data_IF_110421749960
#
_entry.id   IF_110421749960
#
_cell.length_a   1.000
_cell.length_b   1.000
_cell.length_c   1.000
_cell.angle_alpha   90.00
_cell.angle_beta   90.00
_cell.angle_gamma   90.00
#
_symmetry.space_group_name_H-M   'P 1'
#
loop_
_entity.id
_entity.type
_entity.pdbx_description
1 polymer ?
#
# COMPACT_ATOMS: atom_id res chain seq x y z
N UNK A 1 -22.50 18.07 -20.26
CA UNK A 1 -21.26 18.27 -19.02
C UNK A 1 -20.39 16.99 -18.81
N UNK A 2 -20.39 15.85 -19.33
CA UNK A 2 -19.74 15.02 -18.08
C UNK A 2 -18.74 15.14 -17.58
N UNK A 3 -18.99 14.84 -15.61
CA UNK A 3 -17.55 15.08 -14.90
C UNK A 3 -16.40 14.07 -15.91
N UNK A 4 -15.38 15.26 -16.23
CA UNK A 4 -13.82 14.38 -16.36
C UNK A 4 -13.42 13.26 -15.24
N UNK A 5 -13.52 12.43 -16.14
CA UNK A 5 -13.28 10.86 -14.92
C UNK A 5 -11.97 10.98 -14.88
N UNK A 6 -11.53 11.15 -13.86
CA UNK A 6 -10.26 11.71 -13.61
C UNK A 6 -9.63 10.37 -13.33
N UNK A 7 -8.38 9.83 -14.19
CA UNK A 7 -8.31 8.62 -13.85
C UNK A 7 -7.55 8.16 -12.22
N UNK A 8 -8.46 8.54 -11.43
CA UNK A 8 -7.96 8.34 -10.19
C UNK A 8 -7.14 6.78 -9.94
N UNK A 9 -6.37 6.47 -9.62
CA UNK A 9 -5.38 5.86 -9.27
C UNK A 9 -5.44 5.49 -8.52
N UNK A 10 -6.63 4.81 -7.59
CA UNK A 10 -6.96 4.14 -6.33
C UNK A 10 -6.51 3.00 -6.82
N UNK A 11 -5.48 2.38 -6.17
CA UNK A 11 -5.18 0.89 -5.44
C UNK A 11 -6.15 1.39 -4.41
N UNK A 12 -6.59 0.00 -4.39
CA UNK A 12 -7.62 -0.42 -3.29
C UNK A 12 -6.85 -1.18 -2.52
N UNK A 13 -7.31 -1.02 -0.80
CA UNK A 13 -6.22 -1.22 -0.11
C UNK A 13 -6.34 -2.75 -0.21
N UNK A 14 -7.85 -3.17 -0.49
CA UNK A 14 -8.07 -4.99 0.03
C UNK A 14 -7.23 -5.89 -1.49
N UNK A 15 -7.05 -4.74 -2.79
CA UNK A 15 -6.14 -5.43 -3.84
C UNK A 15 -4.27 -5.77 -3.23
N UNK A 16 -4.08 -4.62 -2.30
CA UNK A 16 -2.81 -5.01 -1.41
C UNK A 16 -2.30 -5.87 -0.37
N UNK A 17 -3.48 -6.01 0.39
CA UNK A 17 -3.09 -7.15 1.23
C UNK A 17 -2.78 -6.04 2.71
N UNK A 18 -2.06 -6.93 3.15
CA UNK A 18 -1.03 -6.47 4.55
C UNK A 18 -0.42 -5.10 4.38
N UNK A 19 0.16 -5.25 3.14
CA UNK A 19 0.93 -3.74 2.65
C UNK A 19 -0.06 -2.21 2.51
N UNK A 20 -1.18 -2.69 2.52
CA UNK A 20 -1.82 -1.55 2.51
C UNK A 20 -2.06 -0.78 3.96
N UNK A 21 -2.50 -1.67 5.22
CA UNK A 21 -1.88 -0.82 6.43
C UNK A 21 -1.00 -0.87 6.78
N UNK A 22 0.07 -1.05 6.64
CA UNK A 22 1.78 -1.40 6.76
C UNK A 22 2.31 0.00 6.91
N UNK A 23 2.83 0.01 8.15
CA UNK A 23 3.70 2.08 8.29
C UNK A 23 5.17 1.66 7.21
N UNK A 24 5.67 0.41 6.99
CA UNK A 24 6.96 0.66 5.96
C UNK A 24 6.09 0.78 4.43
N UNK A 25 5.00 0.04 4.00
CA UNK A 25 4.09 0.58 2.70
C UNK A 25 4.24 1.75 2.53
N UNK A 26 4.78 2.28 0.64
CA UNK A 26 4.31 3.42 0.43
C UNK A 26 3.67 3.08 -0.93
N UNK A 27 2.77 3.78 -1.11
CA UNK A 27 2.81 4.23 -1.99
C UNK A 27 3.36 4.95 -3.07
N UNK A 28 3.50 4.81 -4.60
CA UNK A 28 4.34 5.67 -5.28
C UNK A 28 3.93 6.21 -6.58
N UNK A 29 3.56 7.59 -6.83
CA UNK A 29 2.71 7.73 -8.47
C UNK A 29 4.06 7.37 -9.81
N UNK A 30 2.85 7.16 -10.67
CA UNK A 30 3.31 7.07 -11.67
C UNK A 30 3.83 8.43 -12.54
N UNK A 31 5.23 8.52 -12.83
CA UNK A 31 5.58 9.87 -13.09
C UNK A 31 4.95 10.09 -14.33
N UNK A 32 4.48 9.04 -15.36
CA UNK A 32 3.91 9.22 -16.47
C UNK A 32 2.24 9.39 -16.82
N UNK A 33 1.78 9.13 -15.46
CA UNK A 33 0.24 9.06 -15.54
C UNK A 33 -0.26 7.95 -15.36
N UNK A 34 0.57 6.55 -15.72
CA UNK A 34 -0.31 5.30 -14.93
C UNK A 34 -0.36 4.77 -13.32
N UNK A 35 -0.55 4.26 -13.61
CA UNK A 35 -1.15 3.07 -12.19
C UNK A 35 0.32 3.57 -11.42
N UNK A 36 -0.45 4.14 -10.20
CA UNK A 36 0.70 4.13 -8.79
C UNK A 36 1.02 2.39 -8.44
N UNK A 37 2.33 2.59 -7.85
CA UNK A 37 2.79 1.33 -7.39
C UNK A 37 3.07 1.27 -6.17
N UNK A 38 2.92 -0.24 -5.56
CA UNK A 38 3.27 -0.15 -3.95
C UNK A 38 5.36 -0.48 -4.21
N UNK A 39 5.37 0.43 -3.12
CA UNK A 39 6.90 -0.10 -2.53
C UNK A 39 7.00 -0.19 -0.99
N UNK A 40 8.02 -1.04 -0.36
CA UNK A 40 8.03 -1.80 0.98
C UNK A 40 9.02 -1.00 1.06
N UNK A 41 9.40 -0.03 1.96
CA UNK A 41 10.57 0.78 2.63
C UNK A 41 11.16 -0.26 3.27
N UNK A 42 11.04 -1.55 3.86
CA UNK A 42 11.79 -2.27 4.69
C UNK A 42 12.50 -2.89 3.49
N UNK A 43 12.80 -2.95 2.16
CA UNK A 43 13.68 -3.34 1.35
C UNK A 43 15.39 -2.47 1.62
N UNK A 44 15.26 -1.23 1.82
CA UNK A 44 16.42 -0.61 2.26
C UNK A 44 17.34 -0.94 3.33
N UNK A 45 16.67 -0.88 4.63
CA UNK A 45 17.37 -1.64 5.79
C UNK A 45 17.38 -2.87 5.70
N UNK A 46 16.60 -4.22 4.81
CA UNK A 46 16.85 -5.62 4.99
C UNK A 46 16.59 -5.99 3.83
N UNK A 47 17.67 -6.04 2.88
CA UNK A 47 17.44 -6.64 1.08
C UNK A 47 16.67 -8.12 1.20
N UNK A 48 16.57 -8.67 2.58
CA UNK A 48 15.66 -10.14 2.55
C UNK A 48 13.89 -9.84 2.22
N UNK A 49 13.72 -8.22 2.07
CA UNK A 49 12.00 -8.04 1.64
C UNK A 49 12.32 -7.44 0.70
N UNK A 50 11.50 -8.33 -0.22
CA UNK A 50 11.11 -7.38 -1.98
C UNK A 50 10.44 -5.85 -1.95
N UNK A 51 11.83 -5.04 -2.88
CA UNK A 51 11.36 -3.67 -3.10
C UNK A 51 10.17 -3.55 -3.76
N UNK A 52 9.49 -4.38 -4.52
CA UNK A 52 8.07 -4.32 -4.81
C UNK A 52 7.61 -5.49 -4.55
N UNK A 53 6.62 -5.60 -3.33
CA UNK A 53 6.04 -7.15 -3.13
C UNK A 53 4.98 -7.60 -3.98
N UNK A 54 4.41 -8.81 -4.44
CA UNK A 54 3.68 -9.03 -5.45
C UNK A 54 2.82 -8.90 -4.06
N UNK A 55 1.39 -8.15 -4.99
CA UNK A 55 0.14 -7.95 -4.27
C UNK A 55 -0.86 -8.94 -5.29
N UNK A 56 -1.97 -9.31 -4.34
CA UNK A 56 -2.18 -8.87 -2.54
C UNK A 56 -1.47 -9.64 -2.01
N UNK A 57 -0.39 -8.94 -0.66
CA UNK A 57 0.18 -9.02 0.10
C UNK A 57 -0.55 -9.75 1.53
N UNK A 58 -0.43 -11.56 1.81
CA UNK A 58 -1.29 -12.51 2.08
C UNK A 58 -0.64 -12.49 3.29
N UNK A 59 0.68 -12.30 3.58
CA UNK A 59 1.77 -13.19 4.70
C UNK A 59 2.75 -12.33 4.64
N UNK A 60 3.75 -11.74 5.64
CA UNK A 60 4.65 -10.92 5.26
C UNK A 60 5.68 -10.83 6.73
N UNK A 61 6.61 -11.69 6.91
CA UNK A 61 7.36 -11.42 8.61
C UNK A 61 7.59 -9.90 9.05
N UNK A 62 7.93 -9.09 8.51
CA UNK A 62 7.91 -7.44 8.70
C UNK A 62 6.60 -6.45 8.62
N UNK A 63 5.14 -6.95 8.62
CA UNK A 63 4.61 -6.88 8.52
C UNK A 63 4.27 -5.78 9.81
N UNK A 64 4.16 -4.59 9.94
CA UNK A 64 3.94 -3.27 10.81
C UNK A 64 2.46 -2.71 10.21
N UNK A 65 1.06 -3.29 11.42
CA UNK A 65 0.15 -1.91 11.06
C UNK A 65 0.53 -0.47 11.66
N UNK A 66 -0.35 0.06 10.77
CA UNK A 66 0.01 1.76 11.63
C UNK A 66 -1.30 1.85 11.86
N UNK A 67 -1.07 2.06 13.57
CA UNK A 67 -1.91 2.17 14.64
C UNK A 67 -3.43 3.60 14.65
N UNK A 68 -2.88 4.10 13.04
CA UNK A 68 -4.26 5.25 13.31
C UNK A 68 -5.39 4.50 12.89
N UNK A 69 -5.88 3.68 13.04
CA UNK A 69 -7.53 3.11 13.35
C UNK A 69 -7.71 3.28 14.68
N UNK A 70 -8.56 4.33 14.98
CA UNK A 70 -9.50 4.62 16.31
C UNK A 70 -9.92 3.61 16.71
N UNK A 71 -9.45 2.81 17.10
CA UNK A 71 -11.05 2.10 18.10
C UNK A 71 -11.88 1.52 18.07
N UNK A 72 -11.99 0.87 16.98
CA UNK A 72 -13.31 0.64 16.97
C UNK A 72 -13.81 -0.93 18.19
N UNK A 73 -12.96 -1.09 19.22
CA UNK A 73 -13.45 -1.18 20.46
C UNK A 73 -14.03 -0.47 21.23
N UNK A 74 -15.02 -0.11 21.29
CA UNK A 74 -16.20 0.90 22.05
C UNK A 74 -17.13 -0.39 21.94
N UNK A 75 -17.48 -1.11 23.12
CA UNK A 75 -18.76 -2.14 23.06
C UNK A 75 -20.39 -1.36 23.54
#
# INVERSE_FOLDING_TARGET
>A
MEPTQNPEFKIQDSNVGLCATCVHGRIVPHPRGGDAYWRCGKHDEDKAFAKYPRLPVNSCAGYRPDDGLPDASSG
#
